data_IF_877009903573
#
_entry.id   IF_877009903573
#
_cell.length_a   1.000
_cell.length_b   1.000
_cell.length_c   1.000
_cell.angle_alpha   90.00
_cell.angle_beta   90.00
_cell.angle_gamma   90.00
#
_symmetry.space_group_name_H-M   'P 1'
#
loop_
_entity.id
_entity.type
_entity.pdbx_description
1 polymer ?
#
# COMPACT_ATOMS: atom_id res chain seq x y z
N UNK A 1 25.51 3.05 -14.47
CA UNK A 1 24.38 2.35 -13.85
C UNK A 1 23.85 3.59 -13.51
N UNK A 2 22.67 3.82 -13.83
CA UNK A 2 21.56 4.99 -13.25
C UNK A 2 20.97 4.45 -12.31
N UNK A 3 21.90 5.01 -10.86
CA UNK A 3 20.94 4.85 -9.37
C UNK A 3 19.54 5.39 -9.99
N UNK A 4 18.53 3.76 -9.44
CA UNK A 4 17.27 4.49 -9.79
C UNK A 4 16.87 5.58 -8.68
N UNK A 5 16.21 6.57 -8.35
CA UNK A 5 16.09 7.44 -7.37
C UNK A 5 15.35 6.75 -5.90
N UNK A 6 15.38 6.77 -4.76
CA UNK A 6 15.09 6.49 -3.97
C UNK A 6 13.90 6.62 -3.81
N UNK A 7 13.01 7.21 -3.78
CA UNK A 7 11.40 7.61 -4.38
C UNK A 7 10.80 6.58 -5.08
N UNK A 8 11.22 6.29 -6.34
CA UNK A 8 11.03 5.84 -7.18
C UNK A 8 11.40 4.17 -7.00
N UNK A 9 11.73 3.66 -5.95
CA UNK A 9 12.31 2.20 -5.64
C UNK A 9 10.65 2.15 -4.34
N UNK A 10 10.56 3.11 -3.62
CA UNK A 10 9.58 3.00 -2.54
C UNK A 10 8.11 3.06 -3.87
N UNK A 11 8.30 3.79 -4.82
CA UNK A 11 6.94 3.83 -5.38
C UNK A 11 6.15 2.20 -6.47
N UNK A 12 7.64 1.57 -6.40
CA UNK A 12 7.75 0.65 -7.22
C UNK A 12 7.41 -1.00 -6.34
N UNK A 13 7.32 -0.21 -5.01
CA UNK A 13 7.64 -1.76 -3.65
C UNK A 13 5.64 -1.27 -3.19
N UNK A 14 5.29 0.19 -3.60
CA UNK A 14 4.29 0.55 -3.18
C UNK A 14 3.24 -0.63 -3.80
N UNK A 15 3.03 -0.39 -5.69
CA UNK A 15 2.35 -0.95 -6.44
C UNK A 15 2.83 -2.87 -6.28
N UNK A 16 4.13 -3.04 -6.20
CA UNK A 16 4.32 -4.47 -5.99
C UNK A 16 3.03 -5.03 -4.56
N UNK A 17 3.07 -4.36 -3.58
CA UNK A 17 2.62 -4.59 -2.40
C UNK A 17 1.35 -4.81 -2.72
N UNK A 18 0.62 -3.70 -3.47
CA UNK A 18 -0.74 -3.72 -3.72
C UNK A 18 -1.30 -4.69 -4.73
N UNK A 19 -0.58 -5.34 -5.16
CA UNK A 19 -0.72 -6.53 -6.00
C UNK A 19 -0.31 -8.00 -5.39
N UNK A 20 0.18 -8.04 -4.31
CA UNK A 20 0.50 -8.92 -3.46
C UNK A 20 -0.79 -8.54 -2.66
N UNK A 21 -0.96 -7.88 -1.76
CA UNK A 21 -1.96 -7.83 -1.07
C UNK A 21 -3.69 -7.81 -1.49
N UNK A 22 -3.65 -7.53 -2.97
CA UNK A 22 -4.98 -8.11 -3.78
C UNK A 22 -4.99 -9.60 -4.18
N UNK A 23 -4.04 -10.64 -4.09
CA UNK A 23 -3.87 -11.48 -3.95
C UNK A 23 -3.95 -12.63 -2.35
N UNK A 24 -3.64 -12.24 -1.91
CA UNK A 24 -3.66 -12.64 -0.22
C UNK A 24 -5.34 -13.04 0.22
N UNK A 25 -5.27 -14.42 0.69
CA UNK A 25 -6.94 -14.63 1.26
C UNK A 25 -7.17 -13.51 2.04
N UNK A 26 -8.41 -13.44 2.33
CA UNK A 26 -9.25 -12.48 3.03
C UNK A 26 -8.85 -12.95 4.47
N UNK A 27 -8.25 -12.13 5.16
CA UNK A 27 -7.70 -12.22 6.59
C UNK A 27 -8.97 -11.68 7.52
N UNK A 28 -8.60 -11.69 9.19
CA UNK A 28 -9.74 -11.21 9.57
C UNK A 28 -9.79 -9.87 9.74
N UNK A 29 -10.92 -9.33 9.78
CA UNK A 29 -10.96 -7.55 10.31
C UNK A 29 -9.79 -6.98 11.23
N UNK A 30 -9.46 -7.96 12.19
CA UNK A 30 -8.67 -7.53 13.24
C UNK A 30 -7.51 -7.44 12.67
N UNK A 31 -6.76 -7.98 12.09
CA UNK A 31 -5.01 -8.65 11.64
C UNK A 31 -4.71 -7.93 10.17
N UNK A 32 -4.32 -7.43 10.70
CA UNK A 32 -2.90 -6.74 9.53
C UNK A 32 -1.76 -7.79 8.99
N UNK A 33 -2.30 -7.90 7.33
CA UNK A 33 -1.47 -8.99 6.87
C UNK A 33 0.25 -8.14 7.04
N UNK A 34 1.50 -9.18 7.15
CA UNK A 34 2.34 -8.38 6.99
C UNK A 34 2.90 -7.52 5.47
N UNK A 35 1.97 -7.35 4.69
CA UNK A 35 1.73 -7.03 3.63
C UNK A 35 1.43 -5.54 3.64
N UNK A 36 0.38 -5.76 4.61
CA UNK A 36 -0.48 -4.63 4.97
C UNK A 36 0.29 -3.42 5.75
N UNK A 37 1.02 -4.13 6.93
CA UNK A 37 1.97 -3.33 7.69
C UNK A 37 3.45 -2.99 6.67
N UNK A 38 3.84 -3.63 5.81
CA UNK A 38 4.96 -2.91 5.52
C UNK A 38 3.94 -1.79 4.18
N UNK A 39 3.51 -2.03 3.59
CA UNK A 39 2.45 -1.09 3.18
C UNK A 39 2.58 0.30 3.60
N UNK A 40 1.78 0.58 4.70
CA UNK A 40 1.53 1.35 5.77
C UNK A 40 3.32 1.91 6.08
N UNK A 41 4.06 1.25 6.52
CA UNK A 41 5.29 1.89 6.87
C UNK A 41 6.20 3.04 5.68
N UNK A 42 5.68 2.09 4.78
CA UNK A 42 6.13 2.64 3.35
C UNK A 42 5.41 4.15 3.11
N UNK A 43 4.43 3.89 3.07
CA UNK A 43 2.97 5.19 2.70
C UNK A 43 2.77 6.14 3.78
N UNK A 44 3.33 6.07 5.28
CA UNK A 44 3.47 7.15 6.28
C UNK A 44 4.78 8.27 5.82
N UNK A 45 5.91 7.67 5.51
CA UNK A 45 6.97 8.51 5.04
C UNK A 45 6.43 9.48 4.38
N UNK A 46 5.10 9.29 3.15
CA UNK A 46 4.71 10.20 2.35
C UNK A 46 3.54 11.09 2.91
N UNK A 47 3.01 10.82 3.95
CA UNK A 47 2.06 11.84 5.20
C UNK A 47 3.17 12.87 5.55
N UNK A 48 4.31 12.54 6.73
CA UNK A 48 4.87 13.21 7.41
C UNK A 48 5.91 14.15 7.10
N UNK A 49 6.65 13.61 5.46
CA UNK A 49 7.53 14.50 5.13
C UNK A 49 7.38 14.85 3.65
N UNK A 50 6.70 13.93 2.70
CA UNK A 50 6.40 13.71 1.30
C UNK A 50 5.31 14.38 1.16
N UNK A 51 4.97 13.25 0.02
CA UNK A 51 4.01 14.24 -1.34
C UNK A 51 2.50 13.43 -0.64
N UNK A 52 1.85 14.41 0.06
CA UNK A 52 0.45 14.10 0.56
C UNK A 52 -0.05 13.78 -0.85
N UNK A 53 -0.02 14.35 -1.57
CA UNK A 53 -0.98 13.48 -2.91
C UNK A 53 -0.69 11.85 -3.38
N UNK A 54 0.55 11.95 -3.16
CA UNK A 54 0.73 10.27 -3.24
C UNK A 54 0.26 9.70 -2.11
N UNK A 55 0.46 10.16 -0.54
CA UNK A 55 -0.29 9.34 0.22
C UNK A 55 -1.59 8.77 0.06
N UNK A 56 -2.56 9.68 -0.23
CA UNK A 56 -3.94 9.80 -0.32
C UNK A 56 -4.04 8.79 -1.75
N UNK A 57 -3.35 9.12 -2.76
CA UNK A 57 -3.46 8.21 -4.20
C UNK A 57 -3.38 6.82 -3.70
N UNK A 58 -2.34 6.63 -3.22
CA UNK A 58 -1.97 4.83 -2.40
C UNK A 58 -2.79 4.19 -1.49
N UNK A 59 -3.17 5.21 -0.57
CA UNK A 59 -4.19 4.77 1.10
C UNK A 59 -5.29 4.32 0.25
N UNK A 60 -6.07 5.57 -0.69
CA UNK A 60 -6.91 4.92 -1.67
C UNK A 60 -7.23 3.77 -2.69
N UNK A 61 -6.13 3.33 -3.15
CA UNK A 61 -5.94 2.21 -3.61
C UNK A 61 -5.96 1.17 -2.89
N UNK A 62 -5.33 1.09 -1.82
CA UNK A 62 -5.14 -0.16 -0.48
C UNK A 62 -6.78 -0.25 -0.53
N UNK A 63 -7.47 0.80 -0.15
CA UNK A 63 -9.28 0.64 0.27
C UNK A 63 -10.23 0.11 -0.43
N UNK A 64 -9.72 0.46 -2.00
CA UNK A 64 -10.59 -0.04 -3.11
C UNK A 64 -10.38 -1.61 -2.59
N UNK A 65 -8.91 -1.74 -2.59
CA UNK A 65 -8.71 -3.21 -2.91
C UNK A 65 -9.45 -4.35 -1.52
N UNK A 66 -9.28 -3.71 -0.19
CA UNK A 66 -9.87 -3.72 0.69
C UNK A 66 -11.27 -4.37 0.41
N UNK A 67 -11.82 -3.19 0.20
CA UNK A 67 -13.19 -3.30 0.07
C UNK A 67 -14.19 -4.55 -1.25
N UNK A 68 -13.32 -4.29 -1.90
CA UNK A 68 -13.48 -5.57 -3.13
C UNK A 68 -13.44 -6.61 -2.05
N UNK A 69 -12.28 -7.32 -1.14
CA UNK A 69 -12.29 -8.18 -0.48
C UNK A 69 -13.30 -8.64 0.76
N UNK A 70 -14.59 -7.50 1.08
CA UNK A 70 -15.19 -7.22 1.85
C UNK A 70 -16.45 -6.71 1.41
N UNK A 71 -17.50 -7.70 0.46
CA UNK A 71 -19.01 -6.97 0.43
C UNK A 71 -19.30 -6.12 1.21
N UNK A 72 -19.72 -5.37 1.78
CA UNK A 72 -20.98 -5.19 2.18
C UNK A 72 -22.19 -6.13 2.03
N UNK A 73 -22.46 -6.79 3.00
CA UNK A 73 -23.84 -7.42 2.87
C UNK A 73 -25.15 -6.53 3.12
#
# INVERSE_FOLDING_TARGET
MEKIPEGEKMIKRLEELLEEIMKEPREDAYHLSARQLEFFNIIEDFRTEGDYHLWFHYTSRLNQILNSKYPKQ
#
